data_IF_908791155229
#
_entry.id   IF_908791155229
#
_cell.length_a   1.000
_cell.length_b   1.000
_cell.length_c   1.000
_cell.angle_alpha   90.00
_cell.angle_beta   90.00
_cell.angle_gamma   90.00
#
_symmetry.space_group_name_H-M   'P 1'
#
loop_
_entity.id
_entity.type
_entity.pdbx_description
1 polymer ?
#
# COMPACT_ATOMS: atom_id res chain seq x y z
N UNK A 1 -43.58 -33.38 27.44
CA UNK A 1 -43.28 -32.13 27.36
C UNK A 1 -41.42 -31.88 26.83
N UNK A 2 -40.94 -32.35 25.66
CA UNK A 2 -39.73 -32.43 25.02
C UNK A 2 -39.47 -30.82 24.26
N UNK A 3 -38.64 -30.41 24.76
CA UNK A 3 -38.18 -29.09 24.17
C UNK A 3 -36.68 -29.13 23.43
N UNK A 4 -37.09 -28.83 22.33
CA UNK A 4 -36.41 -29.05 20.82
C UNK A 4 -35.15 -27.49 20.87
N UNK A 5 -33.69 -28.18 20.91
CA UNK A 5 -32.81 -26.92 20.72
C UNK A 5 -32.43 -26.74 19.63
N UNK A 6 -32.87 -25.89 19.17
CA UNK A 6 -32.80 -24.57 18.22
C UNK A 6 -31.31 -24.45 17.92
N UNK A 7 -30.31 -24.90 17.19
CA UNK A 7 -29.21 -25.23 16.76
C UNK A 7 -29.15 -23.65 15.18
N UNK A 8 -28.39 -22.45 15.65
CA UNK A 8 -28.65 -21.00 14.87
C UNK A 8 -27.02 -21.79 14.34
N UNK A 9 -27.58 -22.31 12.81
CA UNK A 9 -26.64 -22.07 11.80
C UNK A 9 -26.87 -20.71 11.54
N UNK A 10 -25.45 -20.04 11.15
CA UNK A 10 -25.47 -18.70 9.79
C UNK A 10 -25.96 -18.79 8.37
N UNK A 11 -26.99 -17.99 8.82
CA UNK A 11 -27.58 -17.97 7.13
C UNK A 11 -26.79 -17.64 5.87
N UNK A 12 -26.56 -18.93 4.54
CA UNK A 12 -25.47 -18.17 3.79
C UNK A 12 -25.90 -17.11 2.85
N UNK A 13 -25.20 -16.15 2.13
CA UNK A 13 -25.15 -14.73 1.44
C UNK A 13 -25.78 -15.27 0.53
N UNK A 14 -26.70 -14.23 -0.43
CA UNK A 14 -27.70 -14.39 -1.08
C UNK A 14 -26.59 -14.24 -3.12
N UNK A 15 -26.49 -15.24 -2.70
CA UNK A 15 -26.26 -15.43 -4.56
C UNK A 15 -26.41 -14.59 -5.32
N UNK A 16 -26.00 -13.31 -5.96
CA UNK A 16 -26.57 -12.37 -6.55
C UNK A 16 -26.73 -13.21 -8.33
N UNK A 17 -27.57 -13.12 -8.66
CA UNK A 17 -27.90 -13.51 -10.41
C UNK A 17 -27.01 -12.53 -10.77
N UNK A 18 -26.77 -13.39 -12.51
CA UNK A 18 -26.03 -12.53 -13.18
C UNK A 18 -26.71 -11.11 -14.03
N UNK A 19 -26.10 -9.99 -13.71
CA UNK A 19 -27.00 -8.86 -13.89
C UNK A 19 -27.04 -8.88 -15.54
N UNK A 20 -28.31 -8.54 -16.33
CA UNK A 20 -28.07 -8.82 -17.49
C UNK A 20 -27.26 -7.50 -18.25
N UNK A 21 -26.62 -7.77 -19.38
CA UNK A 21 -25.55 -6.95 -19.80
C UNK A 21 -26.23 -6.05 -20.46
N UNK A 22 -25.64 -4.29 -20.14
CA UNK A 22 -25.71 -3.28 -21.17
C UNK A 22 -25.48 -3.73 -22.07
N UNK A 23 -26.40 -3.30 -23.56
CA UNK A 23 -25.88 -3.59 -24.91
C UNK A 23 -25.06 -2.26 -24.97
N UNK A 24 -23.66 -2.30 -25.92
CA UNK A 24 -23.15 -0.90 -26.27
C UNK A 24 -24.02 0.19 -27.07
N UNK A 25 -23.71 1.58 -26.29
CA UNK A 25 -24.54 2.32 -26.87
C UNK A 25 -24.68 2.68 -28.40
N UNK A 26 -23.94 2.09 -29.18
CA UNK A 26 -23.02 2.08 -30.72
C UNK A 26 -24.30 0.72 -31.43
N UNK A 27 -25.00 0.26 -30.29
CA UNK A 27 -25.83 -0.76 -31.12
C UNK A 27 -27.22 -0.86 -30.89
N UNK A 28 -27.76 0.37 -30.20
CA UNK A 28 -29.01 0.53 -29.68
C UNK A 28 -29.69 1.25 -31.21
N UNK A 29 -30.33 0.41 -32.54
CA UNK A 29 -30.44 0.93 -33.36
C UNK A 29 -32.85 0.99 -33.37
N UNK A 30 -33.07 0.67 -32.55
CA UNK A 30 -34.14 0.19 -32.27
C UNK A 30 -35.41 1.13 -30.87
N UNK A 31 -36.18 2.18 -31.27
CA UNK A 31 -36.82 3.01 -30.19
C UNK A 31 -36.87 1.95 -28.68
N UNK A 32 -37.89 0.76 -29.37
CA UNK A 32 -38.03 -0.23 -28.15
C UNK A 32 -37.03 -0.77 -27.05
N UNK A 33 -35.91 -0.80 -27.56
CA UNK A 33 -34.21 -1.19 -26.94
C UNK A 33 -33.91 -0.18 -26.44
N UNK A 34 -33.98 1.16 -26.42
CA UNK A 34 -34.07 2.59 -25.58
C UNK A 34 -34.50 2.43 -24.75
N UNK A 35 -35.85 2.36 -24.47
CA UNK A 35 -36.87 2.29 -23.35
C UNK A 35 -36.44 1.14 -22.77
N UNK A 36 -36.02 0.00 -23.00
CA UNK A 36 -35.68 -1.23 -22.31
C UNK A 36 -34.49 -0.97 -21.47
N UNK A 37 -33.43 -0.19 -22.20
CA UNK A 37 -32.30 0.49 -21.74
C UNK A 37 -32.18 1.16 -20.54
N UNK A 38 -33.16 2.23 -20.92
CA UNK A 38 -33.59 3.22 -20.01
C UNK A 38 -34.04 2.66 -18.40
N UNK A 39 -34.76 1.28 -18.56
CA UNK A 39 -35.62 0.94 -17.35
C UNK A 39 -34.66 0.25 -16.86
N UNK A 40 -33.75 -0.41 -17.31
CA UNK A 40 -32.68 -1.18 -16.71
C UNK A 40 -31.74 -0.42 -15.92
N UNK A 41 -31.57 1.32 -16.79
CA UNK A 41 -30.53 2.32 -15.99
C UNK A 41 -31.28 2.19 -14.90
N UNK A 42 -32.48 2.90 -14.97
CA UNK A 42 -32.96 3.75 -13.72
C UNK A 42 -33.40 2.27 -12.06
N UNK A 43 -33.31 1.77 -12.82
CA UNK A 43 -33.14 0.16 -11.90
C UNK A 43 -31.79 0.19 -10.99
N UNK A 44 -30.96 0.32 -11.90
CA UNK A 44 -29.20 0.02 -11.66
C UNK A 44 -29.20 1.47 -10.42
N UNK A 45 -29.72 2.32 -11.32
CA UNK A 45 -29.26 3.63 -10.10
C UNK A 45 -30.22 3.80 -8.81
N UNK A 46 -31.48 3.54 -8.80
CA UNK A 46 -32.24 3.12 -7.30
C UNK A 46 -31.20 2.04 -6.56
N UNK A 47 -31.00 0.41 -7.54
CA UNK A 47 -30.30 -0.22 -6.57
C UNK A 47 -28.89 0.27 -6.10
N UNK A 48 -27.93 1.05 -6.88
CA UNK A 48 -26.97 1.90 -6.42
C UNK A 48 -27.44 2.80 -5.08
N UNK A 49 -28.79 3.60 -5.43
CA UNK A 49 -28.81 4.72 -3.83
C UNK A 49 -29.13 3.84 -2.83
N UNK A 50 -29.69 2.63 -3.18
CA UNK A 50 -29.98 1.51 -1.93
C UNK A 50 -28.65 1.12 -1.15
N UNK A 51 -27.53 0.61 -1.92
CA UNK A 51 -26.25 0.29 -1.51
C UNK A 51 -25.45 1.20 -1.04
N UNK A 52 -25.49 2.69 -1.34
CA UNK A 52 -24.80 3.81 -0.87
C UNK A 52 -25.48 4.01 0.76
N UNK A 53 -26.94 4.19 0.93
CA UNK A 53 -27.56 4.62 2.01
C UNK A 53 -27.24 3.35 2.85
N UNK A 54 -27.42 2.14 3.18
CA UNK A 54 -26.44 1.07 3.08
C UNK A 54 -25.22 1.29 4.42
N UNK A 55 -24.16 1.67 2.97
CA UNK A 55 -23.05 1.95 3.17
C UNK A 55 -22.76 3.12 4.32
N UNK A 56 -23.62 4.37 4.19
CA UNK A 56 -24.11 5.43 4.88
C UNK A 56 -23.97 4.85 6.33
N UNK A 57 -25.22 4.14 6.73
CA UNK A 57 -26.04 3.59 7.62
C UNK A 57 -24.96 2.78 8.46
N UNK A 58 -24.33 1.90 7.79
CA UNK A 58 -22.74 0.94 8.79
C UNK A 58 -21.93 2.02 9.12
N UNK A 59 -21.37 3.30 8.12
CA UNK A 59 -20.48 4.12 8.41
C UNK A 59 -20.80 4.86 9.37
N UNK A 60 -22.03 5.22 10.22
CA UNK A 60 -22.79 5.56 11.39
C UNK A 60 -22.75 5.10 12.50
N UNK A 61 -22.48 3.76 12.19
CA UNK A 61 -22.99 2.35 13.52
C UNK A 61 -21.69 2.67 13.63
N UNK A 62 -20.45 2.48 12.85
CA UNK A 62 -19.02 2.38 13.31
C UNK A 62 -18.30 4.00 13.82
N UNK A 63 -18.77 4.73 13.49
CA UNK A 63 -18.63 6.21 14.29
C UNK A 63 -19.13 5.95 15.45
N UNK A 64 -20.70 5.80 16.18
CA UNK A 64 -20.93 5.12 17.03
C UNK A 64 -20.73 4.60 18.15
N UNK A 65 -20.09 3.38 17.40
CA UNK A 65 -18.93 2.34 18.48
C UNK A 65 -17.57 2.76 18.44
N UNK A 66 -16.87 3.73 17.75
CA UNK A 66 -15.96 4.17 17.86
C UNK A 66 -16.18 5.69 19.20
N UNK A 67 -17.07 5.83 19.48
CA UNK A 67 -17.53 7.16 20.27
C UNK A 67 -17.26 6.55 21.25
N UNK A 68 -18.50 5.32 21.46
CA UNK A 68 -18.42 4.38 22.77
C UNK A 68 -17.09 4.06 23.33
N UNK A 69 -16.08 3.29 21.96
CA UNK A 69 -14.50 2.74 22.36
C UNK A 69 -13.84 4.18 23.02
N UNK A 70 -13.85 5.34 22.68
CA UNK A 70 -13.35 6.72 23.32
C UNK A 70 -13.61 6.72 24.75
N UNK A 71 -15.36 7.05 24.77
CA UNK A 71 -15.85 7.37 26.47
C UNK A 71 -15.10 5.92 26.76
N UNK A 72 -15.52 4.82 26.88
CA UNK A 72 -14.92 3.69 27.75
C UNK A 72 -13.01 3.86 28.26
N UNK A 73 -12.84 4.58 27.10
CA UNK A 73 -11.35 4.48 27.56
C UNK A 73 -11.17 5.48 28.53
N UNK A 74 -11.66 6.67 28.31
CA UNK A 74 -11.90 7.61 29.64
C UNK A 74 -12.40 7.71 30.66
N UNK A 75 -13.05 6.50 30.76
CA UNK A 75 -13.58 5.81 31.99
C UNK A 75 -12.65 4.98 32.61
N UNK A 76 -12.06 4.09 31.55
CA UNK A 76 -10.67 3.13 31.99
C UNK A 76 -9.74 4.32 32.71
N UNK A 77 -9.08 5.06 32.25
CA UNK A 77 -8.55 6.37 32.39
C UNK A 77 -9.05 6.66 33.55
N UNK A 78 -9.92 7.35 33.96
CA UNK A 78 -10.37 7.75 35.40
C UNK A 78 -10.34 6.60 36.25
N UNK A 79 -10.65 5.47 36.19
CA UNK A 79 -10.83 4.38 37.37
C UNK A 79 -9.43 4.11 37.40
N UNK A 80 -8.31 3.86 36.31
CA UNK A 80 -6.88 3.69 36.82
C UNK A 80 -6.62 4.86 37.76
N UNK A 81 -6.84 6.07 37.60
CA UNK A 81 -6.29 7.74 38.13
C UNK A 81 -6.85 6.99 39.74
N UNK A 82 -8.59 6.20 39.84
CA UNK A 82 -9.06 6.70 41.04
C UNK A 82 -8.06 5.03 41.92
N UNK A 83 -7.56 4.12 41.27
CA UNK A 83 -6.88 2.93 42.20
C UNK A 83 -5.87 3.40 42.25
N UNK A 84 -5.04 4.17 41.35
CA UNK A 84 -3.52 5.31 41.89
C UNK A 84 -3.60 6.18 42.68
N UNK A 85 -4.90 6.93 42.85
CA UNK A 85 -5.14 8.11 43.87
C UNK A 85 -5.53 7.26 45.29
N UNK A 86 -6.17 5.96 44.89
CA UNK A 86 -6.47 5.33 46.67
C UNK A 86 -4.84 4.81 46.88
N UNK A 87 -4.04 5.09 46.64
CA UNK A 87 -2.60 4.83 46.62
C UNK A 87 -2.08 6.06 46.89
N UNK A 88 -2.81 7.40 46.81
CA UNK A 88 -2.35 8.43 47.29
C UNK A 88 -2.99 9.12 48.64
N UNK A 89 -4.03 8.77 49.04
CA UNK A 89 -5.17 9.35 50.05
C UNK A 89 -4.86 8.45 51.41
N UNK A 90 -4.20 7.94 51.67
CA UNK A 90 -4.17 6.72 52.96
C UNK A 90 -3.05 7.66 53.88
N UNK A 91 -3.36 8.95 54.29
CA UNK A 91 -3.02 9.84 55.04
C UNK A 91 -3.87 10.55 56.49
N UNK A 92 -3.91 10.04 57.20
CA UNK A 92 -4.86 10.06 58.63
C UNK A 92 -5.80 8.98 58.64
N UNK A 93 -5.41 8.03 58.29
CA UNK A 93 -5.78 7.21 59.64
C UNK A 93 -4.67 6.18 60.02
N UNK A 94 -4.29 5.11 61.61
CA UNK A 94 -3.11 4.80 61.95
C UNK A 94 -3.02 3.45 61.59
N UNK A 95 -2.32 2.90 60.78
CA UNK A 95 -2.53 1.61 59.93
C UNK A 95 -1.20 2.07 58.78
N UNK A 96 -0.44 0.89 59.58
CA UNK A 96 0.74 1.09 58.58
C UNK A 96 0.35 0.46 56.94
N UNK A 97 1.40 1.20 55.88
CA UNK A 97 1.13 0.90 54.94
C UNK A 97 1.65 -0.73 54.76
N UNK A 98 1.11 -1.80 54.21
CA UNK A 98 1.38 -3.17 53.83
C UNK A 98 2.28 -2.51 52.45
N UNK A 99 3.27 -2.67 52.16
CA UNK A 99 4.33 -2.65 50.89
C UNK A 99 4.85 -3.62 50.99
N UNK A 100 5.32 -4.23 50.08
CA UNK A 100 6.42 -5.71 49.86
C UNK A 100 7.16 -5.47 51.52
N UNK A 101 6.89 -6.08 51.60
CA UNK A 101 7.03 -6.53 53.55
C UNK A 101 8.90 -6.76 53.37
N UNK A 102 9.61 -6.15 53.18
CA UNK A 102 10.93 -6.53 53.66
C UNK A 102 11.54 -5.45 54.99
N UNK A 103 10.78 -5.60 56.00
CA UNK A 103 11.56 -4.92 57.54
C UNK A 103 12.70 -5.96 57.28
N UNK A 104 13.99 -4.82 57.86
CA UNK A 104 14.81 -5.57 58.52
C UNK A 104 14.94 -5.38 59.74
N UNK A 105 13.80 -6.83 60.74
CA UNK A 105 14.11 -6.42 62.23
C UNK A 105 14.02 -8.01 62.15
N UNK A 106 14.36 -9.14 62.23
CA UNK A 106 14.57 -10.35 62.92
C UNK A 106 13.59 -10.44 64.10
N UNK A 107 12.79 -11.34 63.54
CA UNK A 107 11.84 -11.81 64.80
C UNK A 107 11.14 -13.24 64.10
N UNK A 108 11.14 -14.40 64.28
CA UNK A 108 11.11 -15.32 63.99
C UNK A 108 9.24 -15.92 63.68
N UNK A 109 9.10 -15.70 62.86
CA UNK A 109 7.69 -16.30 62.33
C UNK A 109 7.52 -16.48 60.70
N UNK A 110 8.34 -17.96 60.78
CA UNK A 110 8.15 -18.45 59.41
C UNK A 110 7.04 -19.37 59.04
N UNK A 111 6.18 -18.83 58.51
CA UNK A 111 5.61 -19.94 57.30
C UNK A 111 3.95 -19.59 56.88
N UNK A 112 3.43 -18.38 57.72
CA UNK A 112 2.06 -18.23 57.14
C UNK A 112 1.65 -16.94 55.82
N UNK A 113 2.73 -16.03 55.86
CA UNK A 113 2.97 -15.12 55.00
C UNK A 113 3.54 -14.81 53.86
N UNK A 114 4.43 -16.14 53.54
CA UNK A 114 4.82 -16.25 52.44
C UNK A 114 4.05 -17.10 51.14
N UNK A 115 2.55 -17.70 51.23
CA UNK A 115 2.25 -18.64 50.62
C UNK A 115 1.46 -17.58 49.73
N UNK A 116 0.58 -16.19 50.92
CA UNK A 116 0.13 -15.32 50.27
C UNK A 116 0.61 -14.02 49.28
N UNK A 117 2.09 -14.34 49.42
CA UNK A 117 2.85 -13.65 48.41
C UNK A 117 2.87 -14.80 47.00
N UNK A 118 3.43 -15.53 47.43
CA UNK A 118 3.38 -16.66 45.96
C UNK A 118 2.06 -15.93 45.22
N UNK A 119 0.98 -16.51 45.93
CA UNK A 119 -0.16 -16.51 44.95
C UNK A 119 -0.73 -15.04 44.31
N UNK A 120 -0.46 -14.33 45.20
CA UNK A 120 -0.39 -12.97 44.30
C UNK A 120 0.13 -12.70 42.92
N UNK A 121 2.03 -13.30 43.36
CA UNK A 121 2.82 -12.79 42.12
C UNK A 121 2.35 -14.41 41.36
N UNK A 122 2.05 -14.71 41.63
CA UNK A 122 1.19 -16.14 40.67
C UNK A 122 0.17 -15.25 39.84
N UNK A 123 -0.85 -15.08 40.34
CA UNK A 123 -1.83 -14.34 39.93
C UNK A 123 -1.41 -13.20 39.03
N UNK A 124 -0.20 -12.39 39.70
CA UNK A 124 0.23 -11.37 38.61
C UNK A 124 0.70 -11.91 37.15
N UNK A 125 1.60 -12.96 37.46
CA UNK A 125 2.61 -13.35 36.72
C UNK A 125 1.27 -14.24 35.35
N UNK A 126 0.52 -14.67 35.60
CA UNK A 126 -0.61 -15.05 34.46
C UNK A 126 -1.37 -14.22 33.80
N UNK A 127 -1.72 -13.18 34.64
CA UNK A 127 -2.49 -11.51 34.04
C UNK A 127 -1.62 -11.09 33.33
N UNK A 128 -0.09 -11.19 33.66
CA UNK A 128 1.24 -10.55 32.90
C UNK A 128 1.14 -11.53 31.04
N UNK A 129 1.28 -12.77 31.94
CA UNK A 129 1.76 -13.80 30.99
C UNK A 129 0.40 -13.34 29.50
N UNK A 130 -0.76 -13.75 29.96
CA UNK A 130 -2.10 -13.64 28.91
C UNK A 130 -1.98 -12.30 28.01
N UNK A 131 -1.60 -11.18 29.08
CA UNK A 131 -2.04 -9.99 28.56
C UNK A 131 -0.56 -9.75 27.59
N UNK A 132 0.56 -10.30 27.88
CA UNK A 132 2.32 -9.93 26.90
C UNK A 132 1.97 -11.15 26.03
N UNK A 133 1.22 -11.92 26.24
CA UNK A 133 1.04 -13.36 24.30
C UNK A 133 -0.25 -12.67 23.75
N UNK A 134 -1.18 -11.50 24.46
CA UNK A 134 -2.22 -11.16 23.11
C UNK A 134 -1.62 -9.78 22.75
N UNK A 135 -0.60 -9.02 23.35
CA UNK A 135 0.10 -7.74 22.81
C UNK A 135 1.08 -8.19 21.56
N UNK A 136 2.00 -9.97 22.28
CA UNK A 136 2.52 -10.27 20.96
C UNK A 136 1.65 -10.63 19.64
N UNK A 137 0.92 -11.38 19.84
CA UNK A 137 -0.24 -11.13 19.10
C UNK A 137 -0.58 -10.28 17.78
N UNK A 138 -0.97 -9.22 18.52
CA UNK A 138 -1.18 -7.85 18.50
C UNK A 138 -0.07 -7.31 17.06
N UNK A 139 0.89 -6.95 18.17
CA UNK A 139 1.91 -6.65 17.34
C UNK A 139 2.43 -7.48 16.42
N UNK A 140 2.21 -8.84 15.98
CA UNK A 140 2.93 -9.40 14.98
C UNK A 140 1.87 -8.96 14.06
N UNK A 141 0.88 -9.18 14.25
CA UNK A 141 -0.53 -8.22 13.20
C UNK A 141 -0.86 -6.98 12.51
N UNK A 142 -0.21 -6.56 13.70
CA UNK A 142 0.25 -4.66 13.48
C UNK A 142 1.43 -4.81 12.65
N UNK A 143 2.02 -5.59 12.49
CA UNK A 143 4.00 -5.73 11.61
C UNK A 143 2.97 -6.64 10.32
N UNK A 144 2.10 -7.32 10.11
CA UNK A 144 1.80 -7.73 9.03
C UNK A 144 1.14 -6.63 8.31
N UNK A 145 -0.05 -6.07 9.30
CA UNK A 145 -0.53 -4.83 8.37
C UNK A 145 0.59 -3.93 8.08
N UNK A 146 1.39 -3.74 8.50
CA UNK A 146 2.49 -2.35 7.81
C UNK A 146 2.88 -2.97 6.73
N UNK A 147 3.28 -4.23 6.63
CA UNK A 147 4.08 -5.26 5.72
C UNK A 147 3.06 -4.87 4.25
N UNK A 148 1.75 -5.18 4.96
CA UNK A 148 1.14 -4.85 3.26
C UNK A 148 0.95 -3.86 3.06
N UNK A 149 0.58 -2.55 3.47
CA UNK A 149 0.45 -1.21 3.51
C UNK A 149 1.78 -0.57 3.13
N UNK A 150 2.73 -1.07 3.40
CA UNK A 150 4.63 -0.62 2.14
C UNK A 150 4.31 -1.51 1.01
N UNK A 151 3.85 -2.31 0.72
CA UNK A 151 3.29 -3.21 -0.75
C UNK A 151 2.52 -2.37 -1.51
N UNK A 152 1.56 -2.09 -0.79
CA UNK A 152 0.34 -1.60 -1.29
C UNK A 152 0.82 -0.07 -1.96
N UNK A 153 1.51 0.63 -0.88
CA UNK A 153 2.37 1.75 -1.41
C UNK A 153 2.76 1.96 -2.49
N UNK A 154 4.19 0.58 -2.66
CA UNK A 154 4.75 0.61 -3.69
C UNK A 154 4.01 0.31 -5.03
N UNK A 155 3.00 -0.45 -4.98
CA UNK A 155 2.27 -0.45 -6.13
C UNK A 155 1.67 0.63 -6.62
N UNK A 156 1.18 1.69 -5.92
CA UNK A 156 0.52 2.46 -6.13
C UNK A 156 1.59 3.56 -6.62
N UNK A 157 2.78 3.75 -6.44
CA UNK A 157 4.37 4.20 -6.47
C UNK A 157 3.89 4.21 -8.08
N UNK A 158 4.52 2.91 -8.47
CA UNK A 158 4.55 1.58 -9.72
C UNK A 158 3.75 2.30 -10.74
N UNK A 159 2.28 2.44 -10.38
CA UNK A 159 1.22 2.75 -11.16
C UNK A 159 1.11 3.82 -11.77
N UNK A 160 1.48 5.22 -10.74
CA UNK A 160 1.61 6.30 -10.85
C UNK A 160 2.90 6.68 -11.69
N UNK A 161 4.01 5.68 -11.57
CA UNK A 161 5.23 6.29 -12.57
C UNK A 161 4.83 5.73 -13.59
N UNK A 162 4.05 4.56 -14.26
CA UNK A 162 4.28 3.82 -15.09
C UNK A 162 3.14 5.14 -16.08
N UNK A 163 1.86 5.33 -15.26
CA UNK A 163 0.81 6.50 -15.92
C UNK A 163 1.81 7.49 -16.33
N UNK A 164 2.65 8.36 -15.35
CA UNK A 164 3.75 9.70 -15.77
C UNK A 164 4.23 9.02 -16.87
N UNK A 165 5.28 8.19 -17.11
CA UNK A 165 5.80 7.43 -18.18
C UNK A 165 5.54 7.47 -19.63
N UNK A 166 4.25 6.97 -19.61
CA UNK A 166 3.10 7.01 -20.63
C UNK A 166 3.02 8.63 -21.01
N UNK A 167 2.64 9.34 -20.24
CA UNK A 167 2.13 10.78 -20.51
C UNK A 167 3.39 11.61 -20.51
N UNK A 168 4.77 11.10 -20.25
CA UNK A 168 5.76 12.00 -20.75
C UNK A 168 5.88 11.52 -22.08
N UNK A 169 6.18 10.07 -22.66
CA UNK A 169 6.64 9.96 -23.95
C UNK A 169 5.13 10.45 -24.94
N UNK A 170 3.53 10.53 -24.86
CA UNK A 170 2.81 11.21 -25.47
C UNK A 170 3.08 12.82 -25.37
N UNK A 171 3.77 13.11 -24.56
CA UNK A 171 4.49 14.53 -24.87
C UNK A 171 5.67 14.55 -25.07
N UNK A 172 6.75 14.13 -25.91
CA UNK A 172 8.20 14.11 -25.97
C UNK A 172 8.92 14.60 -25.06
N UNK A 173 8.76 14.54 -23.83
CA UNK A 173 9.25 15.13 -22.46
C UNK A 173 10.23 13.82 -21.79
N UNK A 174 11.50 13.62 -22.80
CA UNK A 174 11.99 12.44 -22.47
C UNK A 174 12.62 11.95 -21.08
N UNK A 175 12.67 13.54 -20.64
CA UNK A 175 13.64 14.27 -18.98
C UNK A 175 12.64 13.21 -18.01
N UNK A 176 11.44 13.90 -18.00
CA UNK A 176 10.90 12.94 -17.44
C UNK A 176 10.48 11.72 -17.36
N UNK A 177 10.21 11.65 -18.43
CA UNK A 177 10.11 9.82 -18.84
C UNK A 177 10.91 9.20 -18.69
N UNK A 178 12.81 9.21 -18.35
CA UNK A 178 13.51 8.88 -17.97
C UNK A 178 13.62 8.38 -16.42
N UNK A 179 13.11 9.56 -15.70
CA UNK A 179 13.20 9.90 -14.21
C UNK A 179 11.98 9.16 -13.71
N UNK A 180 10.70 8.86 -14.30
CA UNK A 180 9.34 8.09 -14.56
C UNK A 180 9.89 6.50 -14.49
N UNK A 181 10.44 6.02 -15.74
CA UNK A 181 11.17 4.77 -15.45
C UNK A 181 12.00 4.62 -13.97
N UNK A 182 12.88 5.46 -14.37
CA UNK A 182 13.99 5.22 -12.74
C UNK A 182 12.91 4.69 -11.65
N UNK A 183 12.32 5.39 -11.35
CA UNK A 183 11.32 5.34 -10.31
C UNK A 183 10.27 4.26 -10.58
N UNK A 184 9.91 3.71 -11.76
CA UNK A 184 9.14 2.42 -11.41
C UNK A 184 10.68 1.40 -11.44
N UNK A 185 11.40 1.55 -11.55
CA UNK A 185 12.44 0.14 -11.77
C UNK A 185 13.38 0.12 -10.82
N UNK A 186 12.82 0.94 -9.65
CA UNK A 186 13.28 1.04 -8.27
C UNK A 186 12.36 0.19 -7.39
N UNK A 187 11.15 -0.41 -7.76
CA UNK A 187 10.14 -0.75 -6.94
C UNK A 187 10.57 -2.34 -6.86
N UNK A 188 10.77 -2.77 -6.03
CA UNK A 188 10.65 -4.01 -5.84
C UNK A 188 10.44 -5.55 -6.58
N UNK A 189 10.88 -6.31 -7.34
CA UNK A 189 10.54 -7.29 -8.18
C UNK A 189 10.06 -7.89 -7.81
N UNK A 190 9.77 -8.63 -6.30
CA UNK A 190 8.50 -9.35 -5.89
C UNK A 190 7.38 -8.39 -5.90
N UNK A 191 6.95 -7.16 -5.54
CA UNK A 191 5.97 -5.96 -5.61
C UNK A 191 5.48 -6.25 -7.53
N UNK A 192 6.50 -6.16 -8.48
CA UNK A 192 6.07 -5.81 -10.14
C UNK A 192 5.52 -7.39 -10.32
N UNK A 193 6.15 -8.26 -9.91
CA UNK A 193 5.68 -9.58 -10.68
C UNK A 193 4.68 -10.30 -9.46
N UNK A 194 4.32 -9.50 -8.39
CA UNK A 194 3.12 -9.99 -7.13
C UNK A 194 1.92 -10.15 -7.72
N UNK A 195 0.72 -11.04 -7.64
CA UNK A 195 -0.78 -11.39 -8.04
C UNK A 195 -1.77 -9.64 -7.64
N UNK A 196 -1.12 -8.91 -6.26
CA UNK A 196 -1.88 -7.31 -6.94
C UNK A 196 -1.40 -6.64 -7.50
N UNK A 197 0.03 -6.79 -8.06
CA UNK A 197 0.11 -5.51 -8.82
C UNK A 197 -0.79 -5.54 -10.54
N UNK A 198 -0.59 -6.89 -10.58
CA UNK A 198 -1.66 -7.35 -11.35
C UNK A 198 -2.77 -7.47 -11.60
N UNK A 199 -3.43 -6.85 -10.31
CA UNK A 199 -5.10 -6.76 -10.48
C UNK A 199 -4.86 -4.89 -10.49
N UNK A 200 -3.82 -4.37 -10.09
CA UNK A 200 -4.80 -3.09 -9.59
C UNK A 200 -3.77 -1.90 -10.52
N UNK A 201 -2.97 -2.41 -10.99
CA UNK A 201 -2.35 -1.58 -11.99
C UNK A 201 -2.25 -1.52 -13.45
N UNK A 202 -2.84 -2.85 -13.99
CA UNK A 202 -3.32 -3.11 -15.45
C UNK A 202 -4.95 -2.03 -15.61
N UNK A 203 -4.72 -0.83 -16.36
CA UNK A 203 -5.63 0.12 -16.60
C UNK A 203 -6.24 -0.33 -17.52
N UNK A 204 -7.09 0.00 -18.09
CA UNK A 204 -8.18 -0.16 -19.40
C UNK A 204 -6.91 0.55 -20.37
N UNK A 205 -5.95 1.28 -20.40
CA UNK A 205 -5.15 1.69 -21.58
C UNK A 205 -4.24 0.73 -21.32
N UNK A 206 -3.99 -0.43 -20.22
CA UNK A 206 -2.49 -1.24 -20.44
C UNK A 206 -3.26 -2.54 -19.64
N UNK A 207 -3.81 -3.46 -20.77
CA UNK A 207 -4.69 -4.73 -20.25
C UNK A 207 -3.26 -5.43 -19.76
N UNK A 208 -1.99 -5.34 -20.26
CA UNK A 208 -0.96 -6.31 -19.74
C UNK A 208 -0.23 -5.75 -18.11
N UNK A 209 0.28 -7.30 -17.68
CA UNK A 209 0.96 -7.39 -16.31
C UNK A 209 1.98 -5.99 -16.14
N UNK A 210 1.86 -5.38 -15.17
CA UNK A 210 2.88 -4.28 -14.61
C UNK A 210 4.21 -4.40 -15.34
N UNK A 211 5.45 -5.81 -14.97
CA UNK A 211 6.24 -6.18 -15.60
C UNK A 211 6.64 -6.15 -16.98
N UNK A 212 5.41 -6.09 -17.79
CA UNK A 212 5.59 -6.74 -19.03
C UNK A 212 5.29 -5.15 -20.01
N UNK A 213 4.33 -4.19 -19.21
CA UNK A 213 4.14 -2.86 -19.70
C UNK A 213 5.45 -2.08 -19.34
N UNK A 214 5.87 -2.30 -18.24
CA UNK A 214 7.56 -1.22 -18.13
C UNK A 214 8.42 -1.83 -19.06
N UNK A 215 8.47 -3.11 -19.26
CA UNK A 215 9.57 -3.35 -20.54
C UNK A 215 9.11 -2.67 -21.46
N UNK A 216 8.01 -2.83 -22.05
CA UNK A 216 7.30 -2.46 -23.34
C UNK A 216 7.75 -0.55 -23.80
N UNK A 217 7.82 -0.06 -22.76
CA UNK A 217 8.09 1.47 -22.40
C UNK A 217 9.45 1.27 -22.42
N UNK A 218 9.79 0.65 -21.74
CA UNK A 218 11.59 0.87 -21.67
C UNK A 218 12.50 0.70 -23.45
N UNK A 219 11.56 -0.13 -23.59
CA UNK A 219 12.43 -0.48 -25.63
C UNK A 219 11.79 0.53 -26.13
N UNK A 220 10.72 1.11 -25.71
CA UNK A 220 10.23 2.54 -26.75
C UNK A 220 11.01 3.80 -26.30
N UNK A 221 11.24 3.96 -25.15
CA UNK A 221 12.28 4.98 -24.89
C UNK A 221 14.14 4.44 -25.63
N UNK A 222 14.02 3.58 -25.10
CA UNK A 222 15.31 2.84 -25.56
C UNK A 222 15.62 3.36 -27.58
N UNK A 223 14.65 3.09 -27.84
CA UNK A 223 14.38 2.81 -29.45
C UNK A 223 14.88 4.92 -29.95
N UNK A 224 13.56 5.45 -29.05
CA UNK A 224 13.36 6.77 -29.22
C UNK A 224 14.90 7.72 -29.18
N UNK A 225 15.91 7.32 -28.22
CA UNK A 225 16.82 7.96 -27.44
C UNK A 225 17.95 7.62 -28.76
N UNK A 226 17.80 6.37 -28.96
CA UNK A 226 18.98 6.06 -30.08
C UNK A 226 18.58 6.80 -31.07
N UNK A 227 17.28 6.34 -31.54
CA UNK A 227 17.49 7.57 -32.76
C UNK A 227 17.31 8.92 -32.86
N UNK A 228 16.78 9.49 -32.12
CA UNK A 228 17.02 10.91 -31.38
C UNK A 228 19.24 11.62 -31.19
N UNK A 229 19.23 10.43 -30.56
CA UNK A 229 20.78 10.56 -30.51
C UNK A 229 21.63 10.52 -31.86
N UNK A 230 20.69 9.04 -32.78
CA UNK A 230 21.74 9.28 -34.27
C UNK A 230 21.20 10.67 -35.26
N UNK A 231 20.19 11.26 -34.93
CA UNK A 231 19.69 12.31 -35.45
C UNK A 231 20.65 13.42 -35.30
N UNK A 232 20.88 13.67 -33.89
CA UNK A 232 21.63 15.02 -32.74
C UNK A 232 23.41 14.72 -33.36
N UNK A 233 23.86 13.77 -33.53
CA UNK A 233 24.91 13.18 -33.87
C UNK A 233 24.75 14.05 -35.44
N UNK A 234 24.65 13.29 -36.14
CA UNK A 234 24.60 13.73 -37.53
C UNK A 234 24.23 14.95 -38.19
N UNK A 235 23.66 15.94 -36.94
CA UNK A 235 23.30 17.38 -37.28
C UNK A 235 24.55 18.28 -36.34
N UNK A 236 25.79 17.06 -35.96
CA UNK A 236 26.36 17.78 -34.93
C UNK A 236 25.97 18.83 -33.86
N UNK A 237 24.89 18.18 -33.65
CA UNK A 237 24.83 18.88 -32.44
C UNK A 237 25.58 18.58 -30.85
N UNK A 238 26.13 19.24 -30.56
CA UNK A 238 26.97 18.64 -29.29
C UNK A 238 25.79 18.55 -28.03
N UNK A 239 25.19 19.76 -27.98
CA UNK A 239 24.18 20.01 -26.85
C UNK A 239 23.11 18.77 -26.84
N UNK A 240 22.84 18.16 -27.94
CA UNK A 240 21.77 17.47 -27.55
C UNK A 240 22.28 15.99 -27.31
N UNK A 241 23.56 16.01 -28.37
CA UNK A 241 24.04 14.74 -27.57
C UNK A 241 24.41 14.46 -26.74
N UNK A 242 24.97 15.35 -25.74
CA UNK A 242 25.08 15.23 -23.95
C UNK A 242 24.29 15.60 -23.54
N UNK A 243 22.98 16.00 -23.99
CA UNK A 243 21.46 15.98 -23.15
C UNK A 243 21.20 14.63 -23.15
N UNK A 244 21.15 13.55 -24.16
CA UNK A 244 20.43 12.03 -24.64
C UNK A 244 21.57 11.36 -23.86
N UNK A 245 22.46 11.43 -23.80
CA UNK A 245 23.80 10.79 -23.33
C UNK A 245 23.23 10.99 -21.67
N UNK A 246 22.93 11.95 -20.88
CA UNK A 246 22.17 11.93 -19.33
C UNK A 246 21.24 11.00 -19.46
N UNK A 247 20.20 10.83 -20.20
CA UNK A 247 18.78 10.06 -20.01
C UNK A 247 19.06 8.30 -19.71
N UNK A 248 20.42 7.69 -20.47
CA UNK A 248 20.23 6.41 -20.55
C UNK A 248 21.04 5.76 -19.16
N UNK A 249 21.36 6.48 -18.29
CA UNK A 249 21.52 6.26 -17.20
C UNK A 249 20.20 5.95 -16.19
N UNK A 250 19.20 6.73 -16.75
CA UNK A 250 17.80 6.70 -16.18
C UNK A 250 17.18 5.60 -16.65
N UNK A 251 17.34 4.67 -17.46
CA UNK A 251 16.91 3.99 -18.13
C UNK A 251 17.23 2.39 -17.86
N UNK A 252 18.41 2.54 -16.76
CA UNK A 252 19.33 1.33 -16.83
C UNK A 252 19.91 0.38 -18.40
N UNK A 253 20.34 1.56 -19.36
CA UNK A 253 20.73 1.25 -20.63
C UNK A 253 22.22 1.81 -20.69
N UNK A 254 23.22 1.61 -19.51
CA UNK A 254 24.54 2.38 -19.62
C UNK A 254 25.65 2.02 -20.72
N UNK A 255 25.32 0.50 -20.93
CA UNK A 255 26.08 0.15 -21.70
C UNK A 255 25.80 0.19 -23.53
N UNK A 256 24.40 0.19 -23.79
CA UNK A 256 24.07 0.73 -24.95
C UNK A 256 24.01 2.00 -25.33
N UNK A 257 24.09 2.94 -23.86
CA UNK A 257 24.52 4.28 -24.45
C UNK A 257 25.98 4.66 -24.28
N UNK A 258 26.69 3.84 -24.10
CA UNK A 258 28.24 3.94 -24.20
C UNK A 258 28.65 3.60 -24.98
N UNK A 259 28.22 2.40 -25.92
CA UNK A 259 28.41 1.84 -27.24
C UNK A 259 27.92 2.57 -28.65
N UNK A 260 26.40 3.18 -28.32
CA UNK A 260 26.19 4.36 -29.34
C UNK A 260 27.18 5.67 -29.22
N UNK A 261 27.63 6.07 -28.15
CA UNK A 261 28.84 7.10 -27.86
C UNK A 261 29.96 6.90 -28.65
N UNK A 262 30.34 5.65 -28.32
CA UNK A 262 31.58 5.63 -29.26
C UNK A 262 31.73 4.91 -30.19
N UNK A 263 30.75 4.80 -30.80
CA UNK A 263 30.50 4.68 -33.01
C UNK A 263 30.51 6.30 -32.72
N UNK A 264 30.28 7.50 -31.94
CA UNK A 264 29.92 8.12 -32.45
C UNK A 264 31.24 9.22 -32.72
N UNK A 265 32.33 8.76 -31.76
CA UNK A 265 33.49 9.35 -31.43
C UNK A 265 34.44 8.66 -32.51
N UNK A 266 34.11 7.30 -32.67
CA UNK A 266 34.85 6.71 -33.43
C UNK A 266 34.54 7.31 -35.41
N UNK A 267 32.97 7.89 -35.34
CA UNK A 267 32.73 8.01 -36.64
C UNK A 267 33.61 10.00 -36.73
N UNK A 268 33.27 10.69 -35.80
CA UNK A 268 33.80 12.04 -35.55
C UNK A 268 36.13 12.15 -35.47
N UNK A 269 36.68 10.88 -35.23
CA UNK A 269 37.91 11.00 -35.41
C UNK A 269 38.34 10.55 -37.05
N UNK A 270 37.43 9.26 -37.83
CA UNK A 270 37.31 9.19 -39.01
C UNK A 270 37.12 10.21 -39.67
N UNK A 271 35.81 11.26 -39.54
CA UNK A 271 36.03 12.41 -40.12
C UNK A 271 37.18 13.81 -40.19
N UNK A 272 37.51 13.35 -38.81
CA UNK A 272 38.68 14.64 -38.98
C UNK A 272 40.08 14.30 -39.64
N UNK A 273 40.34 12.91 -39.40
CA UNK A 273 41.43 11.96 -40.18
C UNK A 273 41.35 12.36 -41.36
N UNK A 274 40.07 11.68 -42.15
CA UNK A 274 39.96 12.39 -43.80
C UNK A 274 40.00 13.59 -43.88
N UNK A 275 39.67 14.68 -43.29
CA UNK A 275 40.32 15.83 -43.85
C UNK A 275 41.16 16.76 -43.76
N UNK A 276 41.93 15.90 -42.95
CA UNK A 276 43.70 16.42 -42.68
C UNK A 276 44.43 15.99 -43.90
N UNK A 277 44.31 15.08 -44.42
CA UNK A 277 44.98 14.31 -45.60
C UNK A 277 44.52 14.87 -47.16
N UNK A 278 43.77 16.13 -46.97
CA UNK A 278 43.75 16.46 -48.62
C UNK A 278 44.15 17.98 -48.59
N UNK A 279 44.78 18.39 -47.32
CA UNK A 279 45.83 19.65 -47.42
C UNK A 279 47.86 19.63 -47.51
N UNK A 280 47.70 18.25 -48.43
CA UNK A 280 49.15 18.81 -49.14
C UNK A 280 49.34 18.43 -50.25
#
# INVERSE_FOLDING_TARGET
>A
MQSVASSSQPTPLPTRPPSPSLLDPRAITHPDQITAQLALLTRREAELSLSLNALVADRAQIDGALGHLKHLGTEVEKLASQVDGSRGNALFTNHYPRGLGLQPNGQDLYEEEDEGLVERVRRVWETSERVGGKVRRLDEEVGRVREATDIVTEVLELKNALQTLSNAIAKDDWESASRACRRAMSVRTEVIQGGFAGGVVPTPQFPLPPAQTLEELRNVLLYTFRTAFNAAAERKDEQNVSRFFRLWPGIGAEDEGLEAYGDFVVGLVKGRSSTAGKRE
#
